data_IF_158705076850
#
_entry.id   IF_158705076850
#
_cell.length_a   1.000
_cell.length_b   1.000
_cell.length_c   1.000
_cell.angle_alpha   90.00
_cell.angle_beta   90.00
_cell.angle_gamma   90.00
#
_symmetry.space_group_name_H-M   'P 1'
#
loop_
_entity.id
_entity.type
_entity.pdbx_description
1 polymer ?
#
# COMPACT_ATOMS: atom_id res chain seq x y z
N UNK A 1 -0.24 15.08 -24.89
CA UNK A 1 0.38 14.53 -23.87
C UNK A 1 0.06 13.24 -23.42
N UNK A 2 0.47 11.98 -23.77
CA UNK A 2 -0.10 10.69 -23.07
C UNK A 2 0.61 10.61 -21.77
N UNK A 3 -0.77 10.32 -20.91
CA UNK A 3 -0.88 10.18 -19.60
C UNK A 3 -0.12 8.75 -19.86
N UNK A 4 1.27 8.84 -18.96
CA UNK A 4 1.62 7.76 -18.61
C UNK A 4 0.89 7.09 -17.69
N UNK A 5 -0.31 6.03 -17.85
CA UNK A 5 -0.79 5.29 -16.97
C UNK A 5 0.12 4.06 -16.49
N UNK A 6 0.22 4.10 -15.06
CA UNK A 6 0.52 2.45 -14.53
C UNK A 6 0.16 1.46 -14.98
N UNK A 7 0.40 0.55 -15.89
CA UNK A 7 -0.49 -0.45 -16.23
C UNK A 7 -0.24 -1.64 -15.43
N UNK A 8 -0.68 -1.84 -14.31
CA UNK A 8 -0.14 -3.07 -13.42
C UNK A 8 -0.57 -4.48 -13.87
N UNK A 9 0.15 -5.22 -14.47
CA UNK A 9 -0.23 -6.75 -14.75
C UNK A 9 -0.09 -7.77 -13.44
N UNK A 10 -0.15 -9.05 -13.15
CA UNK A 10 -0.38 -9.89 -12.70
C UNK A 10 1.56 -10.50 -12.31
N UNK A 11 1.64 -10.62 -10.72
CA UNK A 11 2.78 -11.46 -10.93
C UNK A 11 3.44 -12.37 -11.53
N UNK A 12 4.14 -12.27 -12.28
CA UNK A 12 4.70 -14.16 -13.06
C UNK A 12 4.51 -14.84 -12.37
N UNK A 13 3.62 -15.54 -12.27
CA UNK A 13 3.07 -17.12 -11.14
C UNK A 13 4.42 -18.16 -10.33
N UNK A 14 5.67 -17.89 -10.91
CA UNK A 14 6.70 -18.90 -10.63
C UNK A 14 7.93 -18.14 -9.81
N UNK A 15 7.59 -16.58 -10.02
CA UNK A 15 8.80 -15.97 -9.44
C UNK A 15 8.91 -15.03 -7.97
N UNK A 16 7.62 -15.21 -7.63
CA UNK A 16 7.03 -14.36 -6.17
C UNK A 16 6.50 -15.26 -5.66
N UNK A 17 6.63 -15.19 -4.41
CA UNK A 17 5.50 -14.95 -3.54
C UNK A 17 4.88 -15.09 -3.14
N UNK A 18 4.93 -13.25 -3.43
CA UNK A 18 3.53 -12.06 -3.28
C UNK A 18 2.69 -12.77 -4.05
N UNK A 19 1.17 -12.47 -3.61
CA UNK A 19 0.39 -12.29 -4.23
C UNK A 19 -0.54 -11.18 -4.65
N UNK A 20 -0.48 -10.79 -5.56
CA UNK A 20 -1.44 -9.50 -5.91
C UNK A 20 -2.89 -9.88 -5.89
N UNK A 21 -3.90 -9.56 -5.20
CA UNK A 21 -5.54 -10.15 -4.92
C UNK A 21 -6.11 -9.24 -6.63
N UNK A 22 -6.06 -9.83 -7.65
CA UNK A 22 -6.62 -9.62 -8.91
C UNK A 22 -8.00 -9.76 -8.89
N UNK A 23 -8.83 -11.27 -8.19
CA UNK A 23 -10.03 -11.41 -8.37
C UNK A 23 -10.91 -11.54 -7.03
N UNK A 24 -12.35 -11.59 -7.11
CA UNK A 24 -13.28 -11.49 -6.18
C UNK A 24 -12.91 -12.69 -5.11
N UNK A 25 -12.03 -13.74 -6.14
CA UNK A 25 -11.97 -14.80 -5.48
C UNK A 25 -10.36 -15.07 -4.41
N UNK A 26 -9.89 -14.41 -4.73
CA UNK A 26 -8.62 -13.93 -4.01
C UNK A 26 -9.24 -12.73 -2.99
N UNK A 27 -9.47 -11.98 -2.90
CA UNK A 27 -10.13 -11.12 -1.42
C UNK A 27 -11.16 -11.97 -1.18
N UNK A 28 -12.18 -12.78 -1.37
CA UNK A 28 -12.61 -14.00 -0.54
C UNK A 28 -11.81 -14.84 0.51
N UNK A 29 -10.61 -15.31 -0.05
CA UNK A 29 -9.81 -16.11 0.54
C UNK A 29 -8.84 -15.51 1.35
N UNK A 30 -8.49 -13.77 1.05
CA UNK A 30 -7.39 -13.28 1.82
C UNK A 30 -7.91 -12.37 2.64
N UNK A 31 -9.24 -11.76 1.94
CA UNK A 31 -9.28 -10.06 2.81
C UNK A 31 -9.03 -10.19 4.53
N UNK A 32 -9.91 -11.21 4.86
CA UNK A 32 -9.95 -11.32 6.17
C UNK A 32 -9.07 -11.38 7.01
N UNK A 33 -7.92 -12.05 6.16
CA UNK A 33 -6.26 -11.82 7.31
C UNK A 33 -5.91 -11.04 6.71
N UNK A 34 -6.17 -10.13 5.76
CA UNK A 34 -5.15 -8.93 5.55
C UNK A 34 -5.72 -7.36 6.14
N UNK A 35 -7.07 -7.32 6.42
CA UNK A 35 -8.08 -6.16 6.77
C UNK A 35 -7.08 -6.03 8.34
N UNK A 36 -7.04 -6.45 9.34
CA UNK A 36 -6.70 -6.68 10.31
C UNK A 36 -5.82 -5.69 10.43
N UNK A 37 -4.51 -6.01 9.38
CA UNK A 37 -2.96 -5.21 9.38
C UNK A 37 -3.34 -3.72 8.58
N UNK A 38 -4.03 -3.84 7.68
CA UNK A 38 -4.79 -2.99 7.05
C UNK A 38 -5.14 -1.71 7.84
N UNK A 39 -6.29 -2.18 8.58
CA UNK A 39 -6.46 -1.02 9.72
C UNK A 39 -5.68 -0.78 10.57
N UNK A 40 -5.08 -1.78 11.19
CA UNK A 40 -3.96 -0.73 12.24
C UNK A 40 -3.05 0.08 11.50
N UNK A 41 -2.64 -0.10 10.14
CA UNK A 41 -1.70 1.18 9.76
C UNK A 41 -2.67 2.05 9.50
N UNK A 42 -3.67 1.80 8.62
CA UNK A 42 -4.27 3.05 8.60
C UNK A 42 -4.74 4.34 10.27
N UNK A 43 -5.21 3.49 10.92
CA UNK A 43 -5.30 4.09 12.55
C UNK A 43 -4.16 4.99 12.89
N UNK A 44 -3.02 4.52 12.72
CA UNK A 44 -1.39 4.70 12.96
C UNK A 44 -1.12 6.08 12.00
N UNK A 45 -1.55 5.73 10.54
CA UNK A 45 -0.99 6.57 9.34
C UNK A 45 -1.85 8.07 8.98
N UNK A 46 -2.84 7.70 9.22
CA UNK A 46 -4.16 8.60 8.50
C UNK A 46 -4.77 9.47 9.77
N UNK A 47 -5.73 10.29 9.24
CA UNK A 47 -6.38 11.03 9.97
C UNK A 47 -8.12 10.78 9.59
N UNK A 48 -8.39 10.02 9.48
CA UNK A 48 -9.21 8.85 9.31
C UNK A 48 -10.26 9.18 7.65
N UNK A 49 -9.41 9.32 6.67
CA UNK A 49 -9.77 9.94 5.69
C UNK A 49 -10.09 8.91 4.54
N UNK A 50 -9.55 7.58 5.03
CA UNK A 50 -9.92 6.48 4.56
C UNK A 50 -9.79 5.52 5.31
N UNK A 51 -10.72 4.42 4.96
CA UNK A 51 -10.92 2.85 5.83
C UNK A 51 -10.58 1.72 4.83
N UNK A 52 -10.72 0.42 5.57
CA UNK A 52 -10.23 -0.43 5.09
C UNK A 52 -11.67 -1.19 3.61
N UNK A 53 -13.20 -0.77 4.07
CA UNK A 53 -14.13 -0.91 2.86
C UNK A 53 -13.68 0.04 2.12
N UNK A 54 -13.25 1.43 1.69
CA UNK A 54 -12.54 1.68 0.85
C UNK A 54 -11.20 1.12 -0.43
N UNK A 55 -10.28 0.71 0.83
CA UNK A 55 -9.86 -0.09 -0.01
C UNK A 55 -10.15 -1.44 -0.86
N UNK A 56 -11.28 -1.90 0.20
CA UNK A 56 -11.63 -3.09 -0.69
C UNK A 56 -12.54 -3.11 -1.64
N UNK A 57 -13.22 -2.22 -1.48
CA UNK A 57 -14.09 -1.79 -2.66
C UNK A 57 -13.13 -1.35 -4.15
N UNK A 58 -12.53 -0.68 -3.64
CA UNK A 58 -11.21 0.03 -4.81
C UNK A 58 -10.53 -1.19 -5.44
N UNK A 59 -10.17 -1.64 -4.54
CA UNK A 59 -9.32 -3.29 -5.06
C UNK A 59 -10.06 -4.46 -5.69
N UNK A 60 -11.46 -4.22 -5.30
CA UNK A 60 -12.10 -5.06 -6.68
C UNK A 60 -12.37 -4.29 -7.75
N UNK A 61 -12.36 -3.35 -8.08
CA UNK A 61 -12.20 -2.64 -8.80
C UNK A 61 -11.08 -1.97 -9.76
N UNK A 62 -10.17 -2.58 -9.47
CA UNK A 62 -8.71 -2.41 -9.43
C UNK A 62 -8.38 -0.95 -9.42
N UNK A 63 -8.54 -0.59 -8.62
CA UNK A 63 -8.41 1.00 -8.53
C UNK A 63 -7.03 1.34 -7.54
N UNK A 64 -7.21 -0.33 -6.63
CA UNK A 64 -5.81 -0.40 -5.42
C UNK A 64 -5.42 -1.82 -6.33
N UNK A 65 -3.73 -1.29 -5.52
CA UNK A 65 -3.34 -2.76 -5.48
C UNK A 65 -2.95 -3.31 -4.16
N UNK A 66 -3.42 -4.95 -4.11
CA UNK A 66 -3.79 -5.66 -2.67
C UNK A 66 -2.38 -6.41 -3.04
N UNK A 67 -1.65 -6.41 -2.37
CA UNK A 67 -0.43 -7.34 -2.16
C UNK A 67 -0.22 -7.90 -0.62
N UNK A 68 -0.19 -9.51 -0.53
CA UNK A 68 -0.05 -10.18 0.38
C UNK A 68 0.66 -11.10 0.25
N UNK A 69 1.81 -11.64 1.43
CA UNK A 69 2.93 -12.76 1.62
C UNK A 69 2.23 -13.82 2.84
N UNK A 70 1.50 -14.29 1.74
CA UNK A 70 1.14 -15.55 2.96
C UNK A 70 1.97 -16.75 3.31
N UNK A 71 1.50 -17.16 4.47
CA UNK A 71 2.30 -18.22 5.28
C UNK A 71 1.46 -19.88 4.84
N UNK A 72 2.03 -20.86 4.24
CA UNK A 72 1.51 -21.83 4.75
C UNK A 72 1.58 -23.01 5.72
N UNK A 73 2.17 -22.57 6.41
CA UNK A 73 2.52 -23.20 7.80
C UNK A 73 1.57 -23.52 8.92
N UNK A 74 0.36 -23.87 8.59
CA UNK A 74 -0.36 -24.30 9.06
C UNK A 74 -1.96 -24.42 8.48
N UNK A 75 -2.55 -25.18 9.14
CA UNK A 75 -4.62 -25.37 8.82
C UNK A 75 -5.10 -24.01 8.25
N UNK A 76 -4.85 -22.93 8.74
CA UNK A 76 -5.61 -21.88 8.03
C UNK A 76 -4.47 -21.19 7.61
N UNK A 77 -4.94 -20.25 6.61
CA UNK A 77 -4.15 -18.66 5.51
C UNK A 77 -3.80 -18.00 6.64
N UNK A 78 -2.53 -17.46 6.79
CA UNK A 78 -2.26 -16.44 7.66
C UNK A 78 -1.44 -15.41 6.96
N UNK A 79 -1.26 -14.51 6.91
CA UNK A 79 -0.71 -12.92 6.03
C UNK A 79 0.09 -12.40 7.12
N UNK A 80 1.13 -12.76 6.03
CA UNK A 80 2.60 -12.34 6.80
C UNK A 80 3.02 -10.95 6.91
N UNK A 81 2.58 -10.44 5.67
CA UNK A 81 2.45 -8.98 5.04
C UNK A 81 1.70 -8.96 4.20
N UNK A 82 1.17 -7.47 4.23
CA UNK A 82 0.61 -6.68 3.17
C UNK A 82 0.48 -5.41 2.61
N UNK A 83 0.59 -5.04 1.80
CA UNK A 83 0.86 -3.89 1.15
C UNK A 83 -0.24 -3.55 0.36
N UNK A 84 -0.67 -2.04 0.49
CA UNK A 84 -1.71 -1.61 -0.45
C UNK A 84 -1.11 -0.41 -1.08
N UNK A 85 -1.01 -0.44 -2.42
CA UNK A 85 -0.58 0.89 -3.16
C UNK A 85 -1.98 1.24 -4.22
N UNK A 86 -1.78 2.34 -4.95
CA UNK A 86 -2.59 2.76 -5.32
C UNK A 86 -2.03 4.02 -6.27
N UNK A 87 -2.15 3.93 -7.59
CA UNK A 87 -1.70 4.72 -8.43
C UNK A 87 -1.64 6.40 -8.01
N UNK A 88 -0.89 6.78 -8.31
CA UNK A 88 -0.71 8.58 -8.50
C UNK A 88 -0.55 8.98 -9.69
N UNK A 89 -1.62 10.12 -9.97
CA UNK A 89 -1.58 10.60 -11.27
C UNK A 89 -1.27 11.84 -11.51
N UNK A 90 0.57 11.82 -11.41
CA UNK A 90 0.84 13.32 -12.28
C UNK A 90 1.50 13.01 -13.68
N UNK A 91 1.15 14.44 -14.39
CA UNK A 91 1.27 14.32 -15.90
C UNK A 91 2.69 13.73 -15.99
N UNK A 92 3.41 13.81 -15.25
CA UNK A 92 5.45 13.88 -15.70
C UNK A 92 5.79 13.09 -14.87
N UNK A 93 5.09 11.80 -14.13
CA UNK A 93 5.69 10.90 -13.33
C UNK A 93 4.81 9.81 -13.00
N UNK A 94 4.59 8.40 -13.32
CA UNK A 94 4.25 7.56 -13.03
C UNK A 94 4.62 7.01 -11.81
N UNK A 95 3.83 7.29 -10.71
CA UNK A 95 3.85 6.78 -9.27
C UNK A 95 2.64 6.07 -8.50
N UNK A 96 3.04 5.44 -7.84
CA UNK A 96 2.54 4.70 -6.89
C UNK A 96 2.60 5.22 -5.67
N UNK A 97 1.60 5.17 -4.75
CA UNK A 97 1.51 5.58 -3.44
C UNK A 97 1.09 4.06 -2.54
N UNK A 98 2.19 4.42 -1.36
CA UNK A 98 1.91 2.87 -0.43
C UNK A 98 1.29 3.63 0.49
N UNK A 99 -0.04 3.21 0.49
CA UNK A 99 -1.37 3.46 1.43
C UNK A 99 -1.17 2.69 2.76
N UNK A 100 -0.54 1.69 2.30
CA UNK A 100 -0.60 0.86 4.04
C UNK A 100 0.24 -0.26 3.73
N UNK A 101 0.44 -0.48 5.17
CA UNK A 101 1.94 -1.98 5.40
C UNK A 101 1.64 -1.89 6.21
N UNK A 102 1.36 -3.47 6.65
CA UNK A 102 1.37 -4.00 7.76
C UNK A 102 1.51 -5.88 7.92
N UNK A 103 1.57 -6.34 8.95
CA UNK A 103 1.70 -7.92 9.16
C UNK A 103 2.41 -8.18 10.27
N UNK A 104 2.13 -10.09 10.29
CA UNK A 104 2.70 -10.38 11.86
C UNK A 104 4.65 -10.13 11.35
N UNK A 105 5.17 -10.32 10.23
CA UNK A 105 6.63 -10.48 9.96
C UNK A 105 6.96 -9.02 8.79
N UNK A 106 7.13 -7.87 9.46
CA UNK A 106 7.30 -6.85 8.57
C UNK A 106 9.09 -6.77 8.01
N UNK A 107 9.91 -7.48 8.65
CA UNK A 107 10.94 -7.35 8.17
C UNK A 107 11.37 -8.19 7.33
N UNK A 108 10.60 -9.29 6.83
CA UNK A 108 10.35 -10.06 5.24
C UNK A 108 10.41 -9.04 3.98
N UNK A 109 9.77 -7.90 4.66
CA UNK A 109 10.20 -7.15 3.35
C UNK A 109 10.97 -6.72 2.71
N UNK A 110 12.47 -6.16 3.53
CA UNK A 110 13.35 -5.62 3.30
C UNK A 110 14.56 -6.71 3.49
N UNK A 111 14.25 -7.85 3.86
CA UNK A 111 14.93 -8.67 3.56
C UNK A 111 14.96 -9.90 2.14
N UNK A 112 13.64 -9.71 1.46
CA UNK A 112 13.31 -10.66 0.93
C UNK A 112 12.75 -10.09 -0.16
N UNK A 113 11.58 -9.17 -0.17
CA UNK A 113 10.78 -8.77 -1.42
C UNK A 113 10.91 -7.31 -1.48
N UNK A 114 11.82 -6.65 -1.25
CA UNK A 114 11.87 -4.89 -1.24
C UNK A 114 12.03 -4.75 -2.50
N UNK A 115 13.57 -5.45 -3.00
CA UNK A 115 14.00 -5.27 -4.48
C UNK A 115 13.62 -5.58 -5.64
N UNK A 116 12.63 -7.18 -5.15
CA UNK A 116 12.36 -7.63 -6.29
C UNK A 116 10.62 -7.06 -6.72
N UNK A 117 10.15 -6.17 -5.41
CA UNK A 117 8.59 -5.54 -5.83
C UNK A 117 9.23 -4.11 -6.29
N UNK A 118 10.53 -3.22 -6.08
CA UNK A 118 10.78 -2.02 -6.95
C UNK A 118 10.99 -2.60 -8.62
N UNK A 119 11.83 -3.96 -8.77
CA UNK A 119 11.91 -4.04 -9.68
C UNK A 119 11.00 -4.55 -10.85
N UNK A 120 10.01 -5.33 -9.96
CA UNK A 120 8.73 -5.41 -10.65
C UNK A 120 7.48 -4.07 -11.26
N UNK A 121 7.70 -3.15 -10.01
CA UNK A 121 7.06 -2.08 -10.68
C UNK A 121 8.20 -0.94 -11.61
N UNK A 122 9.21 -1.05 -11.43
CA UNK A 122 10.18 -0.31 -12.70
C UNK A 122 9.72 -0.85 -14.36
N UNK A 123 9.43 -2.34 -14.32
CA UNK A 123 9.19 -3.08 -15.59
C UNK A 123 7.99 -2.63 -15.57
N UNK A 124 6.90 -2.36 -15.10
CA UNK A 124 5.38 -2.03 -15.22
C UNK A 124 4.90 -0.52 -15.35
N UNK A 125 6.26 0.29 -15.62
CA UNK A 125 6.89 1.42 -15.84
C UNK A 125 6.44 2.36 -14.66
N UNK A 126 6.59 2.04 -13.64
CA UNK A 126 6.35 2.89 -11.98
C UNK A 126 7.91 3.59 -12.21
N UNK A 127 8.11 4.59 -11.70
CA UNK A 127 9.35 5.71 -11.37
C UNK A 127 9.35 6.41 -10.23
N UNK A 128 8.53 6.33 -9.44
CA UNK A 128 8.59 6.47 -7.90
C UNK A 128 7.41 5.62 -7.30
N UNK A 129 7.98 5.60 -5.80
CA UNK A 129 6.93 5.24 -4.90
C UNK A 129 6.80 6.17 -3.71
N UNK A 130 5.65 6.94 -3.58
CA UNK A 130 5.36 8.21 -2.51
C UNK A 130 4.80 6.98 -1.03
N UNK A 131 5.18 7.73 0.13
CA UNK A 131 4.20 7.43 1.54
C UNK A 131 3.85 8.68 1.56
N UNK A 132 3.22 8.45 2.75
CA UNK A 132 2.70 9.57 4.16
C UNK A 132 2.87 8.77 5.19
N UNK A 133 3.90 9.18 6.21
CA UNK A 133 3.95 8.85 7.42
C UNK A 133 3.87 9.73 8.56
N UNK A 134 3.09 9.60 9.53
CA UNK A 134 3.06 10.60 10.75
C UNK A 134 3.31 10.33 11.99
N UNK A 135 4.03 9.26 12.48
CA UNK A 135 4.93 8.66 13.03
C UNK A 135 6.32 8.75 13.02
N UNK A 136 7.06 8.79 14.14
CA UNK A 136 8.97 8.60 13.97
C UNK A 136 9.32 7.19 14.12
N UNK A 137 8.53 6.34 14.20
CA UNK A 137 8.85 4.89 14.27
C UNK A 137 8.54 4.37 12.46
N UNK A 138 7.38 4.85 12.03
CA UNK A 138 6.82 4.33 10.89
C UNK A 138 8.27 5.12 10.18
N UNK A 139 8.35 6.48 10.19
CA UNK A 139 9.32 7.01 9.48
C UNK A 139 10.64 6.03 9.23
N UNK A 140 10.83 5.78 10.59
CA UNK A 140 12.89 5.00 10.46
C UNK A 140 12.34 4.17 9.66
N UNK A 141 11.07 3.36 9.55
CA UNK A 141 10.91 2.07 8.71
C UNK A 141 11.05 2.46 7.41
N UNK A 142 10.40 3.40 7.31
CA UNK A 142 10.32 3.58 5.35
C UNK A 142 11.79 4.55 4.81
N UNK A 143 12.35 4.80 5.76
CA UNK A 143 13.60 5.49 5.54
C UNK A 143 14.97 3.63 5.43
N UNK A 144 14.62 3.21 5.66
CA UNK A 144 15.65 2.06 5.52
C UNK A 144 15.26 1.38 4.28
N UNK A 145 13.90 0.94 3.80
CA UNK A 145 13.62 1.05 2.76
C UNK A 145 14.29 1.83 1.04
N UNK A 146 15.19 3.40 1.98
CA UNK A 146 15.46 4.40 0.52
C UNK A 146 14.42 5.56 0.81
N UNK A 147 13.46 5.08 1.16
CA UNK A 147 12.79 6.79 0.96
C UNK A 147 13.10 7.83 1.64
N UNK A 148 12.55 9.34 0.93
CA UNK A 148 13.31 10.30 1.05
C UNK A 148 12.47 11.54 1.17
N UNK A 149 12.09 12.14 2.82
CA UNK A 149 11.51 13.02 2.29
C UNK A 149 12.03 14.17 1.97
N UNK A 150 10.65 14.54 0.97
CA UNK A 150 10.59 15.46 -0.09
C UNK A 150 9.85 16.90 -0.34
N UNK A 151 8.51 16.84 0.62
CA UNK A 151 7.60 17.74 1.10
C UNK A 151 7.20 17.63 2.76
N UNK A 152 6.94 18.68 3.06
CA UNK A 152 5.81 18.59 4.62
C UNK A 152 4.38 18.63 3.43
N UNK A 153 3.21 17.90 3.86
CA UNK A 153 2.07 18.13 3.95
C UNK A 153 1.63 18.85 5.03
N UNK A 154 0.46 19.72 4.67
CA UNK A 154 -0.20 20.71 5.86
C UNK A 154 -1.86 20.77 5.74
N UNK A 155 -2.23 20.62 6.82
CA UNK A 155 -3.91 20.86 6.65
C UNK A 155 -4.38 21.95 7.63
N UNK A 156 -5.00 22.56 6.97
CA UNK A 156 -6.37 23.53 7.67
C UNK A 156 -7.71 23.13 7.73
N UNK A 157 -8.05 22.49 8.91
CA UNK A 157 -9.37 21.77 9.21
C UNK A 157 -10.15 22.83 9.03
N UNK A 158 -11.12 22.80 8.43
CA UNK A 158 -12.38 23.94 7.90
C UNK A 158 -14.18 23.63 9.08
N UNK A 159 -13.80 22.27 9.66
CA UNK A 159 -15.11 22.33 10.34
C UNK A 159 -14.11 23.01 12.27
N UNK A 160 -13.21 22.85 12.18
CA UNK A 160 -12.71 23.93 13.30
C UNK A 160 -12.92 25.07 13.11
N UNK A 161 -12.44 25.39 11.88
CA UNK A 161 -12.00 26.57 11.93
C UNK A 161 -13.44 27.47 12.34
N UNK A 162 -14.76 26.69 11.92
CA UNK A 162 -15.98 27.23 12.00
C UNK A 162 -16.51 27.16 13.18
N UNK A 163 -16.16 26.24 14.36
CA UNK A 163 -16.63 26.13 15.27
C UNK A 163 -15.83 27.82 16.31
N UNK A 164 -14.86 27.64 16.31
CA UNK A 164 -13.88 28.97 16.88
C UNK A 164 -15.04 30.15 16.29
N UNK A 165 -15.67 30.72 15.45
CA UNK A 165 -16.18 31.71 15.55
C UNK A 165 -17.55 31.57 15.57
N UNK A 166 -18.43 30.73 16.34
CA UNK A 166 -19.81 30.99 16.93
C UNK A 166 -19.48 31.36 18.69
#
# INVERSE_FOLDING_TARGET
MDQKSVNIVEFPANSFDPLLLSTKEHYDTYWAYAEPHIKRCLEETTHGEISTSHIYERGLAAQNYVIVVKSDAGPEPEVKLVLVFEPRHYPNLAALNLLAIGGSDLKILSDKYWEKLLGWCYMNGVRAIDCSVSNPAMERMIKRLNFKPIYTQMRLDLTEAQNEKD
#
